data_IF_944373195426
#
_entry.id   IF_944373195426
#
_cell.length_a   1.000
_cell.length_b   1.000
_cell.length_c   1.000
_cell.angle_alpha   90.00
_cell.angle_beta   90.00
_cell.angle_gamma   90.00
#
_symmetry.space_group_name_H-M   'P 1'
#
loop_
_entity.id
_entity.type
_entity.pdbx_description
1 polymer ?
#
# COMPACT_ATOMS: atom_id res chain seq x y z
N UNK A 1 -4.15 -32.15 0.54
CA UNK A 1 -3.19 -31.24 1.52
C UNK A 1 -3.99 -30.71 2.23
N UNK A 2 -4.11 -30.49 3.98
CA UNK A 2 -4.41 -30.34 5.39
C UNK A 2 -4.78 -28.98 5.14
N UNK A 3 -5.59 -28.17 5.20
CA UNK A 3 -6.04 -26.46 5.11
C UNK A 3 -5.03 -26.10 6.17
N UNK A 4 -4.65 -26.37 7.05
CA UNK A 4 -3.51 -26.38 8.00
C UNK A 4 -2.26 -26.42 7.83
N UNK A 5 -1.71 -26.84 6.94
CA UNK A 5 -0.34 -27.40 6.27
C UNK A 5 -0.38 -26.15 5.33
N UNK A 6 -1.35 -26.02 4.48
CA UNK A 6 -1.31 -24.70 3.63
C UNK A 6 -0.96 -23.10 4.08
N UNK A 7 -1.81 -23.42 5.62
CA UNK A 7 -2.07 -21.85 6.33
C UNK A 7 -0.30 -21.76 6.78
N UNK A 8 0.29 -22.78 7.38
CA UNK A 8 1.77 -22.34 7.99
C UNK A 8 2.41 -21.94 7.03
N UNK A 9 2.23 -23.18 6.04
CA UNK A 9 3.33 -22.98 4.74
C UNK A 9 2.95 -21.17 3.88
N UNK A 10 1.51 -20.63 4.20
CA UNK A 10 1.54 -19.43 3.56
C UNK A 10 2.10 -18.58 4.83
N UNK A 11 1.96 -18.75 5.71
CA UNK A 11 2.50 -17.70 6.87
C UNK A 11 4.35 -17.90 6.97
N UNK A 12 4.38 -19.19 6.93
CA UNK A 12 6.08 -18.88 6.76
C UNK A 12 6.82 -18.41 5.59
N UNK A 13 5.99 -17.90 4.59
CA UNK A 13 6.35 -17.52 3.42
C UNK A 13 6.60 -16.41 3.80
N UNK A 14 5.38 -15.72 3.90
CA UNK A 14 5.49 -14.13 4.13
C UNK A 14 6.27 -13.99 5.33
N UNK A 15 6.43 -14.53 6.39
CA UNK A 15 7.44 -14.37 7.37
C UNK A 15 8.52 -14.18 6.70
N UNK A 16 9.48 -14.91 5.97
CA UNK A 16 10.49 -15.88 5.17
C UNK A 16 11.06 -14.43 4.41
N UNK A 17 10.07 -13.98 3.65
CA UNK A 17 9.82 -12.68 2.18
C UNK A 17 10.11 -11.27 3.41
N UNK A 18 9.27 -11.08 4.70
CA UNK A 18 9.55 -10.23 5.00
C UNK A 18 11.39 -10.13 5.79
N UNK A 19 11.50 -11.22 5.97
CA UNK A 19 13.41 -11.08 7.03
C UNK A 19 13.78 -11.01 5.54
N UNK A 20 14.00 -11.59 4.47
CA UNK A 20 14.50 -11.30 2.93
C UNK A 20 14.65 -9.81 3.24
N UNK A 21 13.48 -8.97 2.63
CA UNK A 21 12.98 -7.43 2.66
C UNK A 21 13.83 -7.33 3.92
N UNK A 22 13.92 -7.04 4.96
CA UNK A 22 15.13 -6.49 6.17
C UNK A 22 16.24 -6.94 5.72
N UNK A 23 16.66 -8.10 5.83
CA UNK A 23 17.97 -8.12 5.15
C UNK A 23 18.28 -7.83 4.16
N UNK A 24 17.51 -7.41 3.17
CA UNK A 24 17.77 -6.55 1.89
C UNK A 24 18.36 -5.15 1.94
N UNK A 25 17.22 -4.92 3.08
CA UNK A 25 17.84 -3.19 3.06
C UNK A 25 18.83 -3.22 4.40
N UNK A 26 19.26 -3.72 5.14
CA UNK A 26 20.43 -3.84 6.24
C UNK A 26 21.75 -4.00 5.72
N UNK A 27 21.35 -5.18 4.75
CA UNK A 27 22.99 -5.68 4.66
C UNK A 27 23.55 -4.63 3.52
N UNK A 28 23.50 -3.53 3.32
CA UNK A 28 24.50 -2.77 2.47
C UNK A 28 24.73 -1.66 3.45
N UNK A 29 24.52 -1.27 4.78
CA UNK A 29 24.88 -0.31 5.42
C UNK A 29 26.19 -0.73 6.34
N UNK A 30 26.97 -0.11 5.89
CA UNK A 30 28.48 -0.16 6.32
C UNK A 30 28.79 0.73 7.51
N UNK A 31 29.36 1.10 8.55
CA UNK A 31 29.89 1.80 10.00
C UNK A 31 29.50 3.07 9.46
N UNK A 32 30.19 3.29 7.70
CA UNK A 32 29.58 4.97 7.34
C UNK A 32 28.59 5.56 7.28
N UNK A 33 27.45 4.84 6.50
CA UNK A 33 26.39 4.69 6.29
C UNK A 33 25.73 4.82 7.75
N UNK A 34 25.76 4.41 8.58
CA UNK A 34 25.28 4.32 10.13
C UNK A 34 25.89 4.99 10.68
N UNK A 35 26.74 5.82 10.68
CA UNK A 35 27.36 7.33 11.01
C UNK A 35 26.31 8.11 10.55
N UNK A 36 26.10 8.17 9.34
CA UNK A 36 25.68 9.70 8.52
C UNK A 36 24.24 9.52 8.75
N UNK A 37 23.29 8.10 9.27
CA UNK A 37 22.16 8.34 9.81
C UNK A 37 21.93 8.97 10.96
N UNK A 38 22.79 8.43 11.82
CA UNK A 38 22.99 8.39 13.17
C UNK A 38 22.94 10.31 13.06
N UNK A 39 23.79 10.71 12.22
CA UNK A 39 24.04 12.30 12.51
C UNK A 39 22.99 12.87 11.45
N UNK A 40 22.08 12.38 10.84
CA UNK A 40 20.86 13.00 10.01
C UNK A 40 19.88 12.85 10.47
N UNK A 41 20.11 11.65 11.32
CA UNK A 41 18.65 11.98 12.58
C UNK A 41 18.74 12.83 14.03
N UNK A 42 20.18 13.17 14.21
CA UNK A 42 20.33 14.11 15.36
C UNK A 42 20.35 15.39 14.73
N UNK A 43 20.52 15.79 13.20
CA UNK A 43 20.37 17.16 12.48
C UNK A 43 18.61 17.64 12.39
N UNK A 44 18.05 16.02 12.16
CA UNK A 44 16.83 16.34 11.92
C UNK A 44 15.83 17.60 12.51
N UNK A 45 15.21 18.55 11.90
CA UNK A 45 14.42 19.65 12.65
C UNK A 45 13.17 18.53 13.04
N UNK A 46 12.91 18.19 14.50
CA UNK A 46 11.84 17.88 14.66
C UNK A 46 10.37 19.01 14.76
N UNK A 47 10.71 20.03 14.27
CA UNK A 47 9.43 21.04 14.39
C UNK A 47 8.48 20.64 13.14
N UNK A 48 9.54 19.79 12.20
CA UNK A 48 8.66 19.67 10.53
C UNK A 48 7.57 18.41 10.64
N UNK A 49 7.83 17.67 12.42
CA UNK A 49 6.90 17.09 13.10
C UNK A 49 5.55 17.31 13.01
N UNK A 50 5.83 18.68 13.74
CA UNK A 50 4.23 19.27 13.85
C UNK A 50 3.08 19.11 12.24
N UNK A 51 3.58 19.82 11.79
CA UNK A 51 2.54 20.03 10.11
C UNK A 51 2.26 18.73 9.13
N UNK A 52 3.11 18.02 9.86
CA UNK A 52 2.85 16.30 9.02
C UNK A 52 2.01 16.05 9.98
N UNK A 53 2.21 15.91 11.29
CA UNK A 53 0.93 15.47 12.04
C UNK A 53 -0.79 16.07 12.03
N UNK A 54 -0.46 17.07 11.77
CA UNK A 54 -1.65 18.21 11.71
C UNK A 54 -2.12 17.81 10.17
N UNK A 55 -1.04 17.56 9.11
CA UNK A 55 -2.26 17.64 7.45
C UNK A 55 -2.05 16.19 7.79
N UNK A 56 -2.09 14.78 8.62
CA UNK A 56 -1.77 13.47 8.34
C UNK A 56 -3.74 13.20 9.41
N UNK A 57 -3.94 14.62 10.42
CA UNK A 57 -5.24 14.42 11.23
C UNK A 57 -6.47 14.99 10.46
N UNK A 58 -5.81 16.11 9.88
CA UNK A 58 -6.59 16.53 8.73
C UNK A 58 -6.96 15.90 7.56
N UNK A 59 -6.12 15.15 6.76
CA UNK A 59 -6.85 14.01 6.12
C UNK A 59 -7.75 12.91 6.40
N UNK A 60 -7.29 12.31 7.68
CA UNK A 60 -8.18 11.62 7.73
C UNK A 60 -9.47 12.25 8.54
N UNK A 61 -9.55 13.26 8.68
CA UNK A 61 -11.09 14.28 9.13
C UNK A 61 -11.30 14.26 8.05
N UNK A 62 -11.05 14.43 6.54
CA UNK A 62 -11.61 14.95 5.41
C UNK A 62 -12.17 13.34 5.08
N UNK A 63 -11.39 12.27 5.01
CA UNK A 63 -11.81 10.78 4.76
C UNK A 63 -13.44 10.59 5.75
N UNK A 64 -13.22 11.07 6.83
CA UNK A 64 -14.49 10.72 8.08
C UNK A 64 -15.52 11.51 7.15
N UNK A 65 -15.12 12.80 6.93
CA UNK A 65 -16.42 13.36 6.48
C UNK A 65 -17.19 12.62 4.77
N UNK A 66 -16.10 12.34 4.33
CA UNK A 66 -16.48 11.25 2.72
C UNK A 66 -17.34 10.41 2.66
N UNK A 67 -16.49 9.75 4.03
CA UNK A 67 -17.60 7.96 4.81
C UNK A 67 -18.79 8.29 5.51
N UNK A 68 -18.87 9.98 6.29
CA UNK A 68 -20.41 10.16 6.35
C UNK A 68 -21.22 10.43 5.44
N UNK A 69 -20.84 11.10 3.97
CA UNK A 69 -21.50 11.17 3.24
C UNK A 69 -22.11 10.35 2.61
N UNK A 70 -21.54 8.90 2.51
CA UNK A 70 -21.78 8.29 1.95
C UNK A 70 -23.06 6.91 3.22
N UNK A 71 -23.01 7.73 3.99
CA UNK A 71 -24.11 7.06 5.31
C UNK A 71 -25.07 7.74 4.64
N UNK A 72 -24.93 8.90 5.11
CA UNK A 72 -26.06 9.76 5.00
C UNK A 72 -27.47 9.37 4.23
N UNK A 73 -27.15 9.05 3.36
CA UNK A 73 -28.31 8.53 2.34
C UNK A 73 -29.19 7.40 2.84
N UNK A 74 -28.34 6.57 3.86
CA UNK A 74 -29.28 5.58 4.15
C UNK A 74 -29.90 5.28 5.67
N UNK A 75 -30.03 7.08 5.54
CA UNK A 75 -31.32 7.78 6.65
C UNK A 75 -30.51 7.27 8.49
N UNK A 76 -28.89 7.24 8.05
CA UNK A 76 -27.98 7.25 9.62
C UNK A 76 -27.04 8.60 9.55
N UNK A 77 -27.40 9.04 10.87
CA UNK A 77 -26.16 10.49 11.29
C UNK A 77 -25.24 10.02 12.19
N UNK A 78 -24.38 9.50 11.68
CA UNK A 78 -23.68 8.71 12.87
C UNK A 78 -22.26 10.26 13.47
N UNK A 79 -22.49 9.96 14.90
CA UNK A 79 -21.89 11.30 15.11
C UNK A 79 -19.84 11.57 14.55
N UNK A 80 -19.49 12.50 14.59
CA UNK A 80 -18.61 12.79 13.84
C UNK A 80 -17.21 12.24 14.31
N UNK A 81 -17.29 12.95 15.67
CA UNK A 81 -16.37 12.24 16.71
C UNK A 81 -16.18 11.04 16.73
N UNK A 82 -17.11 9.87 16.65
CA UNK A 82 -16.97 8.25 16.59
C UNK A 82 -16.62 8.16 15.50
N UNK A 83 -16.90 8.61 14.36
CA UNK A 83 -16.61 8.37 13.45
C UNK A 83 -14.99 8.50 12.92
N UNK A 84 -14.98 9.52 13.44
CA UNK A 84 -13.42 10.20 13.36
C UNK A 84 -12.37 8.68 13.75
N UNK A 85 -12.81 8.71 15.56
CA UNK A 85 -12.38 7.79 16.30
C UNK A 85 -12.38 6.33 16.05
N UNK A 86 -13.41 6.09 15.35
CA UNK A 86 -13.02 4.60 14.35
C UNK A 86 -12.26 4.59 12.93
N UNK A 87 -12.25 5.42 12.44
CA UNK A 87 -11.44 5.91 11.58
C UNK A 87 -10.10 5.60 11.90
N UNK A 88 -9.20 6.57 13.30
CA UNK A 88 -8.41 6.38 13.74
C UNK A 88 -7.57 4.49 14.20
N UNK A 89 -8.66 4.25 15.34
CA UNK A 89 -8.76 3.14 15.96
C UNK A 89 -8.26 2.06 14.38
N UNK A 90 -8.72 2.00 13.38
CA UNK A 90 -8.66 0.86 12.73
C UNK A 90 -7.37 1.03 11.74
N UNK A 91 -6.81 2.85 11.75
CA UNK A 91 -5.28 2.88 11.36
C UNK A 91 -4.46 1.94 12.38
N UNK A 92 -4.92 2.30 13.13
CA UNK A 92 -3.86 2.01 14.17
C UNK A 92 -3.67 0.58 14.02
N UNK A 93 -5.00 -0.53 14.41
CA UNK A 93 -4.58 -1.85 13.95
C UNK A 93 -4.18 -2.38 13.02
N UNK A 94 -4.37 -1.58 11.76
CA UNK A 94 -3.57 -1.94 10.37
C UNK A 94 -2.12 -1.88 10.48
N UNK A 95 -1.56 -1.60 11.23
CA UNK A 95 -0.21 -1.37 11.80
C UNK A 95 0.18 -2.75 12.43
N UNK A 96 -0.69 -3.51 13.05
CA UNK A 96 -0.71 -4.93 14.01
C UNK A 96 -0.59 -5.89 13.19
N UNK A 97 -1.78 -5.66 11.98
CA UNK A 97 -2.56 -6.90 11.02
C UNK A 97 -3.14 -6.09 10.16
N UNK A 98 -2.57 -6.91 8.71
CA UNK A 98 -2.77 -6.28 7.32
C UNK A 98 -4.09 -6.53 7.54
N UNK A 99 -5.44 -5.63 7.23
CA UNK A 99 -6.87 -5.61 6.56
C UNK A 99 -7.75 -5.47 7.54
N UNK A 100 -7.19 -6.40 9.45
CA UNK A 100 -8.35 -6.06 10.22
C UNK A 100 -8.74 -4.98 10.77
N UNK A 101 -8.04 -4.09 9.92
CA UNK A 101 -8.40 -2.46 10.70
C UNK A 101 -9.46 -2.10 9.63
N UNK A 102 -10.18 -2.83 8.71
CA UNK A 102 -11.54 -2.32 8.10
C UNK A 102 -12.56 -2.96 8.14
N UNK A 103 -12.50 -4.04 9.61
CA UNK A 103 -13.42 -5.04 9.86
C UNK A 103 -13.46 -4.36 11.49
N UNK A 104 -12.42 -3.69 12.16
CA UNK A 104 -12.81 -3.22 13.49
C UNK A 104 -13.25 -1.53 13.59
N UNK A 105 -13.11 -0.85 12.37
CA UNK A 105 -13.79 0.67 11.32
C UNK A 105 -15.80 -0.11 12.00
N UNK A 106 -15.70 -0.89 10.78
CA UNK A 106 -17.16 -1.51 10.96
C UNK A 106 -18.09 -2.06 11.74
N UNK A 107 -17.10 -2.29 12.94
CA UNK A 107 -17.88 -2.80 14.03
C UNK A 107 -17.67 -2.37 15.43
N UNK A 108 -16.74 -1.13 15.62
CA UNK A 108 -17.13 -0.34 16.23
C UNK A 108 -18.23 0.68 16.12
N UNK A 109 -18.31 1.16 14.65
CA UNK A 109 -19.12 2.18 14.23
C UNK A 109 -20.68 1.56 14.72
N UNK A 110 -20.36 0.05 14.39
CA UNK A 110 -21.83 -0.34 14.37
C UNK A 110 -22.36 -0.65 15.87
N UNK A 111 -21.56 -0.55 16.87
CA UNK A 111 -21.90 -0.90 17.75
C UNK A 111 -22.08 0.28 18.84
N UNK A 112 -21.60 1.79 18.40
CA UNK A 112 -21.73 3.09 18.93
C UNK A 112 -22.55 3.84 18.20
N UNK A 113 -22.74 3.94 17.14
CA UNK A 113 -23.67 4.22 16.01
C UNK A 113 -24.93 3.49 15.73
N UNK A 114 -24.67 2.74 16.15
CA UNK A 114 -26.22 1.39 15.70
C UNK A 114 -26.53 1.40 14.24
N UNK A 115 -25.86 1.41 13.42
CA UNK A 115 -25.58 1.56 12.10
C UNK A 115 -24.94 -0.48 11.59
N UNK A 116 -26.34 -0.88 10.56
CA UNK A 116 -25.92 -2.21 10.52
C UNK A 116 -24.45 -2.56 9.49
N UNK A 117 -24.10 -3.52 10.61
CA UNK A 117 -22.44 -3.49 9.36
C UNK A 117 -22.39 -4.41 8.15
N UNK A 118 -23.54 -4.84 7.70
CA UNK A 118 -23.62 -5.00 6.62
C UNK A 118 -23.94 -3.82 5.52
N UNK A 119 -24.15 -2.93 5.91
CA UNK A 119 -24.38 -1.64 5.23
C UNK A 119 -22.86 -0.80 5.57
N UNK A 120 -22.38 -0.91 6.41
CA UNK A 120 -21.10 -0.28 6.51
C UNK A 120 -19.92 -0.77 5.45
N UNK A 121 -20.07 -2.20 5.54
CA UNK A 121 -19.05 -3.15 4.99
C UNK A 121 -19.48 -2.53 3.31
N UNK A 122 -20.34 -2.46 2.82
CA UNK A 122 -21.32 -2.18 1.47
C UNK A 122 -20.02 -0.53 0.86
N UNK A 123 -20.42 0.31 1.81
CA UNK A 123 -19.67 1.41 1.76
C UNK A 123 -18.45 1.40 1.69
N UNK A 124 -17.51 1.18 2.92
CA UNK A 124 -16.04 0.90 2.34
C UNK A 124 -15.88 0.29 1.04
N UNK A 125 -16.37 -1.13 0.50
CA UNK A 125 -16.31 -1.79 -0.58
C UNK A 125 -16.34 -0.61 -1.88
N UNK A 126 -17.37 -0.06 -1.71
CA UNK A 126 -17.66 1.46 -2.90
C UNK A 126 -16.25 2.48 -2.81
N UNK A 127 -16.23 2.74 -1.32
CA UNK A 127 -15.15 3.85 -1.16
C UNK A 127 -14.05 3.32 -2.18
N UNK A 128 -13.56 2.07 -1.84
CA UNK A 128 -12.10 1.41 -2.71
C UNK A 128 -12.22 1.29 -4.11
N UNK A 129 -13.78 0.87 -4.70
CA UNK A 129 -13.97 1.36 -5.84
C UNK A 129 -13.40 2.53 -6.49
N UNK A 130 -14.38 3.66 -6.05
CA UNK A 130 -13.64 4.76 -6.79
C UNK A 130 -12.31 5.16 -6.17
N UNK A 131 -12.05 4.94 -5.14
CA UNK A 131 -10.59 4.95 -4.79
C UNK A 131 -9.53 4.82 -5.78
N UNK A 132 -9.87 3.07 -6.51
CA UNK A 132 -9.01 2.41 -8.00
C UNK A 132 -8.94 3.09 -9.00
N UNK A 133 -10.33 3.84 -9.28
CA UNK A 133 -10.69 4.30 -10.20
C UNK A 133 -10.03 5.80 -10.84
N UNK A 134 -9.98 6.56 -9.40
CA UNK A 134 -9.35 7.87 -9.24
C UNK A 134 -7.92 7.16 -9.37
N UNK A 135 -7.24 6.27 -8.84
CA UNK A 135 -5.81 6.27 -8.66
C UNK A 135 -5.65 6.09 -10.43
N UNK A 136 -6.15 4.85 -11.27
CA UNK A 136 -5.33 4.31 -12.60
C UNK A 136 -6.02 6.09 -13.28
N UNK A 137 -6.95 6.83 -13.27
CA UNK A 137 -7.14 8.01 -14.23
C UNK A 137 -5.77 8.67 -13.42
N UNK A 138 -5.46 9.40 -12.21
CA UNK A 138 -4.46 9.87 -11.93
C UNK A 138 -2.85 8.91 -12.30
N UNK A 139 -2.76 7.53 -12.42
CA UNK A 139 -1.72 7.50 -12.86
C UNK A 139 -1.51 7.18 -14.57
N UNK A 140 -2.52 7.30 -15.31
CA UNK A 140 -2.75 7.64 -16.74
C UNK A 140 -2.33 8.95 -17.07
N UNK A 141 -3.08 9.97 -16.59
CA UNK A 141 -2.88 10.77 -16.79
C UNK A 141 -1.17 11.20 -16.16
N UNK A 142 -0.50 11.09 -15.24
CA UNK A 142 1.05 11.01 -14.97
C UNK A 142 1.62 10.22 -16.26
N UNK A 143 1.12 8.86 -16.83
CA UNK A 143 2.06 8.46 -17.68
C UNK A 143 1.93 8.89 -19.08
N UNK A 144 1.13 10.02 -19.11
CA UNK A 144 0.74 11.01 -20.23
C UNK A 144 1.98 12.22 -20.19
N UNK A 145 1.78 12.88 -19.17
CA UNK A 145 2.53 13.79 -18.84
C UNK A 145 4.03 13.43 -18.69
N UNK A 146 4.23 12.85 -18.06
CA UNK A 146 5.77 11.82 -17.70
C UNK A 146 6.15 11.09 -19.12
N UNK A 147 5.72 11.02 -20.00
CA UNK A 147 5.92 10.31 -21.49
C UNK A 147 7.61 10.61 -21.50
N UNK A 148 8.03 11.86 -21.62
CA UNK A 148 9.26 12.06 -22.21
C UNK A 148 10.52 11.61 -20.62
N UNK A 149 10.30 11.97 -19.64
CA UNK A 149 11.01 11.03 -18.34
C UNK A 149 11.12 9.76 -19.13
N UNK A 150 9.78 9.22 -18.93
CA UNK A 150 9.68 7.59 -18.89
C UNK A 150 10.74 7.24 -20.26
N UNK A 151 10.51 7.83 -21.62
CA UNK A 151 11.02 7.42 -22.62
C UNK A 151 12.71 7.40 -22.32
N UNK A 152 13.04 8.70 -21.58
CA UNK A 152 14.50 9.17 -21.76
C UNK A 152 15.21 8.07 -20.50
N UNK A 153 14.67 7.93 -18.97
CA UNK A 153 14.69 6.44 -18.36
C UNK A 153 15.35 5.18 -18.74
N UNK A 154 13.73 5.07 -19.83
CA UNK A 154 14.21 3.73 -20.85
C UNK A 154 15.27 3.59 -21.72
N UNK A 155 15.52 4.82 -22.56
CA UNK A 155 16.77 4.98 -23.12
C UNK A 155 18.17 4.71 -22.69
N UNK A 156 18.15 5.66 -21.02
CA UNK A 156 19.44 5.52 -20.19
C UNK A 156 19.52 4.34 -19.20
N UNK A 157 18.59 3.58 -18.88
CA UNK A 157 19.06 2.97 -17.36
C UNK A 157 18.41 1.54 -18.35
N UNK A 158 17.41 1.37 -18.65
CA UNK A 158 16.87 0.29 -18.60
C UNK A 158 17.43 -0.54 -20.37
N UNK A 159 16.88 0.22 -21.65
CA UNK A 159 17.93 -0.43 -22.85
C UNK A 159 19.53 -0.49 -22.73
N UNK A 160 20.04 0.04 -22.21
CA UNK A 160 21.65 -0.21 -21.74
C UNK A 160 22.20 -1.55 -20.95
N UNK A 161 21.31 -1.49 -19.74
CA UNK A 161 21.45 -2.80 -19.19
C UNK A 161 21.06 -3.98 -19.65
N UNK A 162 20.21 -4.01 -20.37
CA UNK A 162 19.52 -5.06 -21.75
C UNK A 162 20.40 -5.39 -22.99
N UNK A 163 21.64 -4.43 -23.21
CA UNK A 163 22.63 -4.82 -24.19
C UNK A 163 23.66 -4.86 -23.46
N UNK A 164 24.34 -6.05 -24.61
CA UNK A 164 25.81 -6.28 -24.28
C UNK A 164 26.86 -5.37 -24.47
N UNK A 165 27.75 -5.77 -24.07
CA UNK A 165 29.25 -4.77 -24.48
C UNK A 165 29.35 -4.06 -26.03
N UNK A 166 29.00 -5.29 -26.45
CA UNK A 166 29.58 -5.12 -28.13
C UNK A 166 28.27 -4.47 -28.56
N UNK A 167 26.84 -4.17 -27.85
CA UNK A 167 26.35 -3.52 -28.34
C UNK A 167 25.02 -4.24 -28.92
N UNK A 168 25.17 -5.55 -29.41
CA UNK A 168 23.81 -6.46 -29.21
C UNK A 168 23.11 -6.62 -28.33
N UNK A 169 21.41 -6.81 -28.26
CA UNK A 169 20.73 -7.11 -27.84
C UNK A 169 20.55 -8.48 -27.02
N UNK A 170 20.99 -8.57 -25.61
CA UNK A 170 20.83 -10.01 -24.90
C UNK A 170 19.74 -10.54 -25.08
N UNK A 171 19.28 -11.68 -25.61
CA UNK A 171 18.37 -12.04 -25.81
C UNK A 171 17.65 -13.08 -24.66
N UNK A 172 18.61 -13.18 -23.97
CA UNK A 172 18.34 -14.04 -22.34
C UNK A 172 18.19 -13.18 -21.13
N UNK A 173 18.57 -11.90 -21.41
CA UNK A 173 18.21 -10.87 -19.99
C UNK A 173 17.03 -10.47 -20.35
N UNK A 174 16.77 -9.91 -21.38
CA UNK A 174 14.91 -9.50 -21.73
C UNK A 174 14.24 -11.01 -21.97
N UNK A 175 14.64 -12.22 -21.97
CA UNK A 175 13.48 -13.18 -21.55
C UNK A 175 13.59 -13.41 -20.08
N UNK A 176 14.66 -12.84 -19.33
CA UNK A 176 14.81 -13.32 -17.70
C UNK A 176 13.91 -12.29 -17.72
N UNK A 177 13.73 -10.98 -17.56
CA UNK A 177 12.90 -10.22 -17.45
C UNK A 177 11.29 -10.11 -17.76
N UNK A 178 10.93 -10.30 -18.90
CA UNK A 178 9.72 -11.02 -19.48
C UNK A 178 9.46 -12.24 -19.07
N UNK A 179 10.22 -12.85 -18.60
CA UNK A 179 10.02 -14.46 -17.73
C UNK A 179 9.49 -13.27 -16.17
N UNK A 180 10.44 -12.64 -15.57
CA UNK A 180 10.29 -12.47 -13.91
C UNK A 180 8.96 -11.82 -14.20
N UNK A 181 8.12 -10.86 -15.48
CA UNK A 181 7.37 -10.31 -15.62
C UNK A 181 5.80 -11.11 -15.42
N UNK A 182 6.00 -12.48 -16.21
CA UNK A 182 5.26 -12.95 -16.40
C UNK A 182 5.09 -14.26 -15.21
N UNK A 183 5.79 -14.26 -14.57
CA UNK A 183 6.00 -14.74 -13.01
C UNK A 183 5.19 -14.28 -12.58
N UNK A 184 5.33 -12.65 -12.00
CA UNK A 184 4.56 -11.48 -11.28
C UNK A 184 2.84 -11.98 -11.79
N UNK A 185 2.86 -11.99 -12.88
CA UNK A 185 1.50 -11.40 -13.32
C UNK A 185 1.02 -13.10 -12.59
N UNK A 186 0.98 -14.11 -13.17
CA UNK A 186 0.97 -15.55 -12.77
C UNK A 186 0.81 -15.44 -11.36
N UNK A 187 1.85 -14.76 -10.15
CA UNK A 187 1.83 -15.01 -9.01
C UNK A 187 0.91 -14.27 -8.37
N UNK A 188 0.72 -12.86 -9.15
CA UNK A 188 -0.47 -11.70 -8.86
C UNK A 188 -2.08 -12.63 -8.65
N UNK A 189 -2.16 -13.09 -9.82
CA UNK A 189 -3.33 -13.92 -10.70
C UNK A 189 -3.46 -14.90 -9.33
N UNK A 190 -2.68 -16.10 -9.26
CA UNK A 190 -2.30 -16.82 -8.37
C UNK A 190 -3.14 -16.39 -6.85
N UNK A 191 -2.40 -15.01 -6.19
CA UNK A 191 -2.71 -14.78 -4.92
C UNK A 191 -4.24 -14.17 -4.69
N UNK A 192 -4.29 -13.34 -6.27
CA UNK A 192 -5.91 -13.05 -6.36
C UNK A 192 -6.92 -14.05 -6.24
N UNK A 193 -6.86 -15.07 -6.94
CA UNK A 193 -7.96 -16.31 -7.26
C UNK A 193 -7.98 -17.15 -5.64
N UNK A 194 -6.81 -16.71 -4.82
CA UNK A 194 -7.21 -17.26 -3.22
C UNK A 194 -7.71 -16.45 -2.38
N UNK A 195 -7.98 -15.27 -2.40
CA UNK A 195 -8.24 -14.44 -1.59
C UNK A 195 -9.85 -13.50 -2.34
N UNK A 196 -10.86 -14.95 -3.40
CA UNK A 196 -11.85 -14.41 -3.73
C UNK A 196 -12.82 -15.22 -3.44
#
# INVERSE_FOLDING_TARGET
MSKTLVNVLKYAFFIALAVLFVWLSIRGLNEEKWRELKDALSRANYLLVFPILFMLLLSNWLRMLRWRMLIEPMGYHPSRINMFLAILIGYFVNYGAPRLGEVIKCTILARYEKVPADKLVGTIVAERAVDLVSLVIVFGITFIIQFDVISTMTMSSILPALKNADGTTSTWRIAAVAGGLILFFFLVRFLFSRFG
#
